data_IF_400870929709
#
_entry.id   IF_400870929709
#
_cell.length_a   1.000
_cell.length_b   1.000
_cell.length_c   1.000
_cell.angle_alpha   90.00
_cell.angle_beta   90.00
_cell.angle_gamma   90.00
#
_symmetry.space_group_name_H-M   'P 1'
#
loop_
_entity.id
_entity.type
_entity.pdbx_description
1 polymer ?
#
# COMPACT_ATOMS: atom_id res chain seq x y z
N UNK A 1 -24.79 18.33 -66.18
CA UNK A 1 -25.28 19.52 -65.55
C UNK A 1 -25.38 18.84 -63.94
N UNK A 2 -24.39 18.63 -63.03
CA UNK A 2 -24.48 18.13 -61.90
C UNK A 2 -24.31 19.15 -60.74
N UNK A 3 -25.33 19.70 -59.75
CA UNK A 3 -25.05 20.59 -59.22
C UNK A 3 -24.55 19.90 -57.67
N UNK A 4 -23.64 19.98 -57.21
CA UNK A 4 -22.67 19.69 -55.90
C UNK A 4 -22.99 20.60 -55.18
N UNK A 5 -24.35 20.02 -53.73
CA UNK A 5 -24.18 21.23 -52.94
C UNK A 5 -23.39 20.66 -51.71
N UNK A 6 -22.60 21.67 -51.17
CA UNK A 6 -21.37 21.24 -50.55
C UNK A 6 -21.85 21.58 -48.86
N UNK A 7 -22.72 20.55 -48.40
CA UNK A 7 -23.24 21.18 -47.45
C UNK A 7 -21.84 21.49 -46.25
N UNK A 8 -21.88 22.91 -46.19
CA UNK A 8 -21.05 23.07 -45.40
C UNK A 8 -21.64 22.90 -43.73
N UNK A 9 -21.08 21.93 -43.29
CA UNK A 9 -21.28 21.85 -41.50
C UNK A 9 -20.94 22.98 -40.75
N UNK A 10 -21.43 23.79 -40.13
CA UNK A 10 -21.04 25.30 -39.53
C UNK A 10 -21.14 24.65 -37.89
N UNK A 11 -19.84 23.84 -37.54
CA UNK A 11 -19.74 23.65 -36.70
C UNK A 11 -19.48 24.37 -35.34
N UNK A 12 -20.45 25.75 -35.48
CA UNK A 12 -20.01 26.30 -34.62
C UNK A 12 -20.77 26.20 -32.90
N UNK A 13 -20.27 24.93 -32.66
CA UNK A 13 -21.29 24.52 -31.18
C UNK A 13 -20.99 25.89 -30.54
N UNK A 14 -22.19 25.64 -29.79
CA UNK A 14 -22.32 26.82 -28.27
C UNK A 14 -21.11 27.22 -27.83
N UNK A 15 -19.90 27.91 -27.60
CA UNK A 15 -18.97 28.10 -26.77
C UNK A 15 -19.81 28.32 -25.64
N UNK A 16 -19.95 27.62 -24.28
CA UNK A 16 -20.77 27.51 -23.16
C UNK A 16 -19.48 28.20 -22.58
N UNK A 17 -19.76 29.81 -22.59
CA UNK A 17 -19.04 31.00 -21.57
C UNK A 17 -19.48 30.70 -20.40
N UNK A 18 -18.52 30.08 -19.33
CA UNK A 18 -19.41 30.16 -17.74
C UNK A 18 -18.91 31.25 -17.69
N UNK A 19 -20.14 31.73 -16.78
CA UNK A 19 -20.38 33.38 -16.40
C UNK A 19 -19.33 33.13 -15.33
N UNK A 20 -18.74 34.73 -15.06
CA UNK A 20 -17.87 34.82 -13.59
C UNK A 20 -18.20 34.25 -12.48
N UNK A 21 -18.95 34.72 -12.27
CA UNK A 21 -19.81 34.07 -10.83
C UNK A 21 -19.88 32.33 -10.43
N UNK A 22 -20.34 31.79 -11.68
CA UNK A 22 -19.83 30.43 -11.17
C UNK A 22 -18.46 29.78 -11.04
N UNK A 23 -17.32 30.39 -11.61
CA UNK A 23 -15.78 30.59 -12.16
C UNK A 23 -15.75 30.69 -10.51
N UNK A 24 -16.27 32.00 -10.33
CA UNK A 24 -15.52 32.39 -8.83
C UNK A 24 -15.51 31.62 -7.67
N UNK A 25 -17.23 30.70 -7.67
CA UNK A 25 -17.72 29.52 -6.47
C UNK A 25 -17.16 28.97 -6.46
N UNK A 26 -16.99 27.88 -7.76
CA UNK A 26 -16.04 26.88 -7.87
C UNK A 26 -14.63 26.84 -7.37
N UNK A 27 -14.08 28.02 -7.54
CA UNK A 27 -12.51 28.12 -7.66
C UNK A 27 -12.68 28.48 -5.71
N UNK A 28 -13.22 29.31 -5.03
CA UNK A 28 -13.62 29.85 -3.59
C UNK A 28 -13.80 28.63 -2.84
N UNK A 29 -14.71 27.60 -3.78
CA UNK A 29 -14.97 26.04 -3.12
C UNK A 29 -13.73 25.54 -2.60
N UNK A 30 -12.96 25.68 -3.96
CA UNK A 30 -12.36 24.12 -4.04
C UNK A 30 -10.48 24.93 -3.05
N UNK A 31 -10.70 26.82 -3.41
CA UNK A 31 -9.86 26.94 -2.23
C UNK A 31 -9.81 26.96 -0.84
N UNK A 32 -11.24 26.99 -0.29
CA UNK A 32 -11.83 26.22 0.77
C UNK A 32 -11.47 25.04 1.18
N UNK A 33 -11.31 23.83 0.41
CA UNK A 33 -11.20 22.52 0.99
C UNK A 33 -9.90 22.19 0.68
N UNK A 34 -9.27 22.89 0.11
CA UNK A 34 -7.67 22.99 -0.02
C UNK A 34 -7.26 23.08 0.92
N UNK A 35 -7.47 24.49 1.23
CA UNK A 35 -7.04 24.72 2.99
C UNK A 35 -7.64 24.23 3.86
N UNK A 36 -8.74 23.71 4.18
CA UNK A 36 -9.35 22.45 4.96
C UNK A 36 -8.50 21.22 5.11
N UNK A 37 -7.99 20.96 3.69
CA UNK A 37 -7.24 19.78 4.05
C UNK A 37 -5.30 19.82 3.92
N UNK A 38 -5.05 20.94 4.00
CA UNK A 38 -3.71 21.74 4.49
C UNK A 38 -4.24 21.48 5.89
N UNK A 39 -4.90 22.23 6.38
CA UNK A 39 -4.96 21.97 8.27
C UNK A 39 -5.54 20.63 8.77
N UNK A 40 -5.84 20.17 8.18
CA UNK A 40 -6.62 18.54 8.14
C UNK A 40 -5.25 18.03 8.11
N UNK A 41 -3.81 17.91 6.68
CA UNK A 41 -3.11 17.51 7.48
C UNK A 41 -1.87 17.89 8.62
N UNK A 42 -2.06 19.05 9.12
CA UNK A 42 -1.21 19.43 9.87
C UNK A 42 -1.71 18.67 11.44
N UNK A 43 -3.01 18.86 11.29
CA UNK A 43 -3.65 18.48 13.14
C UNK A 43 -3.83 16.83 13.26
N UNK A 44 -3.96 16.30 11.64
CA UNK A 44 -4.07 14.90 12.06
C UNK A 44 -2.30 14.15 11.53
N UNK A 45 -1.60 15.21 11.71
CA UNK A 45 0.16 14.80 11.50
C UNK A 45 0.30 13.36 12.38
N UNK A 46 1.11 12.29 12.23
CA UNK A 46 1.17 11.43 13.35
C UNK A 46 2.23 12.21 14.08
N UNK A 47 2.19 11.74 15.09
CA UNK A 47 3.14 11.60 16.31
C UNK A 47 4.43 10.57 15.97
N UNK A 48 5.37 11.03 15.28
CA UNK A 48 6.36 10.30 15.31
C UNK A 48 6.88 9.17 16.29
N UNK A 49 6.87 9.83 17.73
CA UNK A 49 7.32 8.93 18.46
C UNK A 49 6.94 7.76 18.91
N UNK A 50 5.23 8.06 18.95
CA UNK A 50 4.44 7.00 18.65
C UNK A 50 4.63 5.92 17.58
N UNK A 51 4.34 6.68 16.64
CA UNK A 51 4.89 5.53 14.98
C UNK A 51 6.41 4.60 14.92
N UNK A 52 7.51 5.10 15.71
CA UNK A 52 8.78 4.40 15.52
C UNK A 52 8.72 3.46 17.14
N UNK A 53 7.94 3.91 18.07
CA UNK A 53 7.17 2.68 18.94
C UNK A 53 6.21 1.28 18.37
N UNK A 54 5.33 2.06 17.69
CA UNK A 54 4.82 1.03 17.32
C UNK A 54 5.77 0.28 15.75
N UNK A 55 6.58 0.53 15.30
CA UNK A 55 7.02 0.17 14.44
C UNK A 55 8.00 -1.23 14.96
N UNK A 56 8.07 -0.28 16.07
CA UNK A 56 9.22 -1.39 17.29
C UNK A 56 8.44 -2.51 18.04
N UNK A 57 6.71 -2.22 17.92
CA UNK A 57 5.97 -3.42 18.79
C UNK A 57 5.42 -4.11 17.88
N UNK A 58 5.05 -3.43 16.65
CA UNK A 58 4.34 -4.02 15.58
C UNK A 58 5.27 -5.53 14.85
N UNK A 59 6.40 -5.91 15.98
CA UNK A 59 6.68 -6.96 15.94
C UNK A 59 5.84 -7.92 16.16
N UNK A 60 5.27 -8.90 14.81
CA UNK A 60 4.70 -9.61 15.23
C UNK A 60 5.23 -10.72 15.79
N UNK A 61 6.30 -10.40 16.76
CA UNK A 61 7.19 -11.06 17.58
C UNK A 61 7.72 -10.24 18.69
N UNK A 62 7.34 -11.04 19.89
CA UNK A 62 7.56 -10.45 21.18
C UNK A 62 9.24 -10.02 21.12
N UNK A 63 9.45 -9.19 22.33
CA UNK A 63 10.40 -8.44 22.67
C UNK A 63 11.77 -9.86 22.28
N UNK A 64 13.00 -8.95 21.43
CA UNK A 64 13.87 -9.77 20.85
C UNK A 64 13.61 -10.40 19.52
N UNK A 65 12.73 -10.82 19.05
CA UNK A 65 12.51 -10.95 17.85
C UNK A 65 13.01 -10.64 16.97
N UNK A 66 13.99 -10.89 16.00
CA UNK A 66 14.65 -10.03 14.33
C UNK A 66 14.26 -11.20 13.25
N UNK A 67 14.61 -10.55 12.05
CA UNK A 67 14.11 -10.80 11.21
C UNK A 67 15.19 -11.10 10.14
N UNK A 68 16.75 -12.15 10.38
CA UNK A 68 17.42 -12.29 9.70
C UNK A 68 17.48 -12.73 8.36
N UNK A 69 18.08 -12.21 7.26
CA UNK A 69 18.13 -13.10 5.95
C UNK A 69 19.13 -14.20 6.17
N UNK A 70 18.85 -15.05 5.29
CA UNK A 70 19.42 -16.30 4.92
C UNK A 70 19.41 -16.72 3.58
N UNK A 71 20.79 -17.30 3.23
CA UNK A 71 20.92 -17.84 1.62
C UNK A 71 20.56 -19.35 1.54
N UNK A 72 19.65 -19.86 0.78
CA UNK A 72 18.75 -20.92 0.49
C UNK A 72 20.37 -21.56 -0.34
N UNK A 73 20.43 -22.98 0.70
CA UNK A 73 21.56 -23.74 -0.13
C UNK A 73 20.90 -25.25 -0.42
N UNK A 74 20.01 -25.87 0.02
CA UNK A 74 19.54 -26.64 -0.66
C UNK A 74 17.31 -26.81 -0.43
N UNK A 75 17.18 -27.00 -0.91
CA UNK A 75 15.43 -27.31 -0.37
C UNK A 75 15.22 -29.00 -0.97
N UNK A 76 14.58 -29.05 -0.13
CA UNK A 76 13.75 -30.78 -0.06
C UNK A 76 12.35 -30.41 -0.52
N UNK A 77 12.10 -30.78 -1.61
CA UNK A 77 11.05 -31.10 -2.25
C UNK A 77 9.32 -31.35 -1.54
N UNK A 78 8.46 -30.91 -2.10
CA UNK A 78 7.27 -31.54 -1.49
C UNK A 78 7.45 -33.35 -1.22
N UNK A 79 6.57 -33.27 -0.23
CA UNK A 79 6.39 -34.81 0.29
C UNK A 79 5.22 -35.90 -0.59
N UNK A 80 5.74 -36.69 -1.43
CA UNK A 80 5.24 -37.60 -2.29
C UNK A 80 3.84 -37.98 -2.00
N UNK A 81 3.27 -38.16 -0.85
CA UNK A 81 2.01 -38.43 -0.54
C UNK A 81 1.55 -37.55 0.58
N UNK A 82 0.87 -36.05 0.28
CA UNK A 82 0.26 -35.11 1.36
C UNK A 82 -0.74 -35.91 2.43
N UNK A 83 -1.32 -37.33 1.93
CA UNK A 83 -2.02 -38.29 2.79
C UNK A 83 -1.62 -39.23 3.44
N UNK A 84 -0.50 -39.55 3.16
CA UNK A 84 0.39 -40.18 4.15
C UNK A 84 2.12 -39.42 4.32
N UNK A 85 1.82 -38.64 5.48
CA UNK A 85 2.96 -37.94 5.94
C UNK A 85 3.90 -39.04 6.64
N UNK A 86 4.94 -39.61 5.78
CA UNK A 86 5.92 -40.39 6.48
C UNK A 86 6.83 -38.86 7.47
N UNK A 87 7.02 -39.15 9.01
CA UNK A 87 7.84 -38.92 9.49
C UNK A 87 8.99 -38.82 9.71
N UNK A 88 9.54 -39.84 8.66
CA UNK A 88 10.88 -40.02 8.32
C UNK A 88 11.37 -39.41 7.07
N UNK A 89 10.38 -38.73 6.07
CA UNK A 89 10.42 -37.98 4.97
C UNK A 89 11.09 -36.89 4.84
N UNK A 90 12.47 -36.36 4.73
CA UNK A 90 12.89 -35.14 4.47
C UNK A 90 12.67 -34.15 3.21
N UNK A 91 11.18 -33.89 3.60
CA UNK A 91 10.35 -32.94 2.58
C UNK A 91 9.85 -32.09 3.36
N UNK A 92 9.78 -30.46 2.41
CA UNK A 92 9.03 -29.00 2.81
C UNK A 92 9.99 -28.89 3.70
N UNK A 93 11.18 -28.88 3.57
CA UNK A 93 12.67 -28.08 4.29
C UNK A 93 13.02 -27.37 3.05
N UNK A 94 13.94 -25.91 3.51
CA UNK A 94 14.81 -25.57 3.56
C UNK A 94 16.00 -25.49 4.32
N UNK A 95 17.34 -25.70 3.55
CA UNK A 95 18.67 -25.48 4.38
C UNK A 95 19.45 -24.56 3.60
N UNK A 96 19.06 -23.46 4.79
CA UNK A 96 19.96 -21.92 4.62
C UNK A 96 21.03 -21.85 5.86
N UNK A 97 21.90 -20.76 5.23
CA UNK A 97 22.64 -19.95 5.57
C UNK A 97 22.48 -18.83 5.97
N UNK A 98 22.54 -18.36 7.22
CA UNK A 98 22.02 -17.19 7.96
C UNK A 98 23.06 -16.21 7.42
N UNK A 99 22.46 -15.24 6.92
CA UNK A 99 23.87 -13.64 6.21
C UNK A 99 24.20 -12.87 6.88
N UNK A 100 22.71 -12.19 8.16
CA UNK A 100 22.92 -11.17 8.80
C UNK A 100 22.66 -11.54 10.01
N UNK A 101 23.05 -10.72 11.29
CA UNK A 101 23.09 -10.49 12.46
C UNK A 101 24.22 -11.32 12.94
N UNK A 102 23.82 -11.86 14.32
CA UNK A 102 24.91 -12.48 15.29
C UNK A 102 24.81 -13.71 15.17
N UNK A 103 24.15 -14.38 14.05
CA UNK A 103 24.51 -15.68 14.07
C UNK A 103 24.84 -15.92 12.41
N UNK A 104 25.23 -14.84 11.98
CA UNK A 104 25.83 -15.15 10.80
C UNK A 104 26.45 -16.03 10.59
N UNK A 105 26.30 -17.19 9.13
CA UNK A 105 27.41 -18.17 8.86
C UNK A 105 26.67 -19.63 9.74
N UNK A 106 25.66 -19.48 10.59
CA UNK A 106 24.98 -20.67 10.75
C UNK A 106 24.18 -21.33 10.31
N UNK A 107 24.45 -22.76 9.72
CA UNK A 107 23.59 -23.33 8.87
C UNK A 107 22.13 -23.65 9.75
N UNK A 108 20.92 -23.54 9.14
CA UNK A 108 20.10 -24.09 9.82
C UNK A 108 18.65 -24.54 8.97
N UNK A 109 18.13 -25.33 9.20
CA UNK A 109 17.27 -26.00 8.21
C UNK A 109 15.68 -25.43 8.87
N UNK A 110 14.79 -25.19 8.21
CA UNK A 110 13.50 -24.87 8.60
C UNK A 110 12.45 -25.67 7.44
N UNK A 111 11.22 -25.97 8.53
CA UNK A 111 10.54 -26.52 8.05
C UNK A 111 9.11 -25.35 7.08
N UNK A 112 9.10 -25.79 6.34
CA UNK A 112 8.00 -25.28 5.09
C UNK A 112 7.05 -25.45 4.62
N UNK A 113 5.73 -24.85 4.13
CA UNK A 113 4.41 -25.77 3.82
C UNK A 113 4.81 -25.82 2.22
N UNK A 114 4.21 -27.07 2.00
CA UNK A 114 4.35 -27.70 0.52
C UNK A 114 4.40 -26.99 -0.78
N UNK A 115 3.92 -25.95 -0.48
CA UNK A 115 3.49 -24.51 -1.52
C UNK A 115 4.97 -23.80 -1.75
N UNK A 116 6.03 -23.71 -0.49
CA UNK A 116 6.86 -22.98 -0.43
C UNK A 116 7.92 -24.10 -1.15
N UNK A 117 8.39 -25.29 -0.54
CA UNK A 117 9.50 -25.99 -1.49
C UNK A 117 8.81 -26.01 -2.80
N UNK A 118 7.90 -26.14 -3.07
CA UNK A 118 7.27 -26.37 -4.82
C UNK A 118 7.28 -24.79 -5.22
N UNK A 119 7.95 -23.89 -4.73
CA UNK A 119 7.79 -22.52 -5.15
C UNK A 119 8.62 -22.13 -6.68
N UNK A 120 9.82 -23.16 -6.67
CA UNK A 120 10.93 -23.15 -7.41
C UNK A 120 12.15 -22.62 -6.75
N UNK A 121 12.25 -22.34 -5.58
CA UNK A 121 13.23 -21.48 -5.12
C UNK A 121 14.78 -22.84 -4.76
N UNK A 122 15.79 -22.40 -5.12
CA UNK A 122 16.84 -22.96 -4.97
C UNK A 122 18.20 -22.22 -4.45
N UNK A 123 18.65 -23.05 -4.73
CA UNK A 123 20.47 -22.31 -4.35
C UNK A 123 20.85 -20.97 -4.81
N UNK A 124 21.58 -20.38 -3.66
CA UNK A 124 21.70 -18.94 -3.61
C UNK A 124 20.25 -17.78 -4.07
N UNK A 125 18.70 -18.30 -4.01
CA UNK A 125 17.90 -17.63 -3.25
C UNK A 125 17.91 -17.21 -1.96
N UNK A 126 17.29 -15.57 -1.58
CA UNK A 126 17.46 -15.52 -0.34
C UNK A 126 15.46 -15.49 0.08
N UNK A 127 15.77 -15.75 1.40
CA UNK A 127 14.80 -16.07 2.50
C UNK A 127 15.03 -15.53 3.40
N UNK A 128 13.79 -14.68 4.28
CA UNK A 128 13.56 -13.89 5.71
C UNK A 128 13.17 -15.05 6.29
N UNK A 129 13.81 -15.36 7.59
CA UNK A 129 13.43 -15.94 8.92
C UNK A 129 12.63 -15.52 10.09
N UNK A 130 12.24 -15.87 10.66
CA UNK A 130 11.62 -15.32 12.32
C UNK A 130 12.67 -15.72 13.16
N UNK A 131 14.19 -15.12 13.87
CA UNK A 131 14.35 -15.32 14.88
C UNK A 131 13.90 -15.39 15.98
N UNK A 132 13.89 -16.79 16.83
CA UNK A 132 13.71 -16.21 18.25
C UNK A 132 14.39 -16.43 19.37
N UNK A 133 14.57 -15.09 20.14
CA UNK A 133 15.71 -14.96 21.05
C UNK A 133 15.79 -16.09 22.04
N UNK A 134 14.62 -16.99 22.92
CA UNK A 134 14.90 -17.57 23.69
C UNK A 134 14.73 -19.39 23.50
N UNK A 135 14.90 -19.05 22.31
CA UNK A 135 15.03 -20.76 21.79
C UNK A 135 16.58 -21.08 21.53
N UNK A 136 17.29 -22.24 21.35
CA UNK A 136 17.71 -22.95 20.98
C UNK A 136 18.07 -23.32 19.05
N UNK A 137 18.75 -23.74 18.48
CA UNK A 137 18.99 -24.36 17.04
C UNK A 137 17.85 -25.28 16.71
N UNK A 138 18.38 -25.90 17.54
CA UNK A 138 18.18 -27.36 17.91
C UNK A 138 16.42 -27.31 18.37
N UNK A 139 15.45 -26.28 18.60
CA UNK A 139 14.43 -25.97 19.36
C UNK A 139 13.43 -25.07 18.14
N UNK A 140 13.64 -25.14 16.99
CA UNK A 140 13.57 -23.64 16.38
C UNK A 140 13.37 -22.38 16.65
N UNK A 141 14.62 -22.27 16.90
CA UNK A 141 15.05 -20.94 17.18
C UNK A 141 14.62 -19.96 15.94
N UNK A 142 14.85 -20.68 14.34
CA UNK A 142 14.81 -20.20 13.49
C UNK A 142 13.47 -20.49 12.61
N UNK A 143 12.53 -19.63 11.98
CA UNK A 143 11.28 -20.00 11.27
C UNK A 143 11.22 -19.52 10.29
N UNK A 144 11.05 -20.20 8.85
CA UNK A 144 10.70 -19.57 7.71
C UNK A 144 9.75 -18.19 7.77
N UNK A 145 9.94 -16.97 7.64
CA UNK A 145 8.70 -16.42 7.30
C UNK A 145 8.54 -15.80 5.96
N UNK A 146 9.71 -15.51 5.31
CA UNK A 146 9.14 -15.22 3.54
C UNK A 146 10.29 -15.46 2.70
N UNK A 147 10.01 -15.71 1.21
CA UNK A 147 11.12 -15.36 0.80
C UNK A 147 11.30 -14.03 0.17
N UNK A 148 12.56 -13.59 0.17
CA UNK A 148 13.31 -12.00 -0.38
C UNK A 148 12.69 -11.84 -1.81
N UNK A 149 11.94 -10.81 -2.23
CA UNK A 149 11.86 -10.83 -4.18
C UNK A 149 11.79 -9.21 -4.37
N UNK A 150 12.53 -8.74 -3.25
CA UNK A 150 13.61 -7.49 -3.27
C UNK A 150 13.89 -7.18 -4.92
N UNK A 151 14.98 -7.71 -5.18
CA UNK A 151 15.69 -7.90 -6.48
C UNK A 151 14.68 -8.44 -7.82
N UNK A 152 13.84 -8.82 -8.17
CA UNK A 152 12.81 -9.03 -9.15
C UNK A 152 11.49 -7.80 -8.71
N UNK A 153 11.41 -7.27 -7.81
CA UNK A 153 10.22 -6.45 -7.64
C UNK A 153 11.20 -4.74 -8.29
N UNK A 154 12.25 -4.49 -7.81
CA UNK A 154 13.02 -3.97 -8.15
C UNK A 154 13.43 -3.80 -9.31
N UNK A 155 13.46 -4.57 -10.52
CA UNK A 155 14.02 -4.84 -11.54
C UNK A 155 12.57 -4.49 -12.04
N UNK A 156 11.51 -4.90 -11.90
CA UNK A 156 10.18 -5.10 -12.48
C UNK A 156 9.86 -3.24 -12.44
N UNK A 157 9.87 -2.49 -11.15
CA UNK A 157 9.99 -1.32 -10.96
C UNK A 157 10.72 -0.52 -11.84
N UNK A 158 12.01 -0.55 -12.05
CA UNK A 158 12.57 0.10 -12.87
C UNK A 158 12.36 -0.27 -14.15
N UNK A 159 12.25 -1.44 -14.52
CA UNK A 159 11.37 -1.65 -15.94
C UNK A 159 9.46 -0.73 -16.30
N UNK A 160 9.30 -0.88 -15.54
CA UNK A 160 7.77 -0.48 -15.19
C UNK A 160 8.06 1.12 -15.46
N UNK A 161 8.93 2.21 -14.65
CA UNK A 161 9.31 3.58 -14.97
C UNK A 161 10.03 3.86 -16.01
N UNK A 162 10.92 2.42 -16.98
CA UNK A 162 11.41 3.08 -18.22
C UNK A 162 10.40 2.89 -19.26
N UNK A 163 9.72 1.99 -18.94
CA UNK A 163 8.63 1.90 -20.41
C UNK A 163 7.50 3.22 -20.39
N UNK A 164 7.03 3.67 -18.83
CA UNK A 164 6.13 4.58 -18.82
C UNK A 164 6.90 5.69 -19.34
N UNK A 165 7.93 6.09 -19.04
CA UNK A 165 8.75 7.48 -20.11
C UNK A 165 9.16 7.17 -21.41
N UNK A 166 9.78 6.20 -21.81
CA UNK A 166 9.71 6.02 -22.96
C UNK A 166 8.76 6.04 -23.80
N UNK A 167 7.90 5.67 -23.51
CA UNK A 167 6.13 5.90 -23.99
C UNK A 167 5.27 6.92 -23.62
N UNK A 168 5.04 7.44 -22.78
CA UNK A 168 4.31 8.68 -22.03
C UNK A 168 5.09 10.04 -21.93
N UNK A 169 6.53 9.67 -22.22
CA UNK A 169 7.09 10.80 -22.27
C UNK A 169 7.33 11.99 -21.14
N UNK A 170 7.18 13.24 -20.95
CA UNK A 170 7.04 14.06 -19.85
C UNK A 170 5.26 14.27 -19.42
N UNK A 171 4.18 13.64 -19.91
CA UNK A 171 3.26 12.74 -19.32
C UNK A 171 3.58 11.79 -18.25
N UNK A 172 4.63 10.77 -18.78
CA UNK A 172 4.51 9.74 -18.02
C UNK A 172 4.87 10.54 -16.79
N UNK A 173 6.21 11.20 -16.76
CA UNK A 173 6.61 11.61 -15.55
C UNK A 173 6.21 12.80 -14.87
N UNK A 174 5.45 13.39 -15.32
CA UNK A 174 3.91 13.82 -14.14
C UNK A 174 3.09 12.69 -13.68
N UNK A 175 2.83 12.23 -14.37
CA UNK A 175 2.40 10.64 -13.76
C UNK A 175 2.64 10.20 -12.56
N UNK A 176 3.96 9.61 -12.78
CA UNK A 176 4.90 9.24 -11.97
C UNK A 176 5.19 9.98 -10.45
N UNK A 177 5.37 11.27 -11.00
CA UNK A 177 5.95 12.35 -9.95
C UNK A 177 4.49 12.16 -9.17
N UNK A 178 2.97 12.13 -9.57
CA UNK A 178 1.77 11.94 -9.07
C UNK A 178 1.42 10.53 -8.06
N UNK A 179 2.21 9.71 -8.27
CA UNK A 179 2.26 8.69 -7.87
C UNK A 179 3.19 8.38 -6.59
N UNK A 180 4.22 9.04 -6.53
CA UNK A 180 5.32 9.18 -6.23
C UNK A 180 5.13 10.30 -4.68
N UNK A 181 3.72 10.95 -5.28
CA UNK A 181 3.19 12.07 -4.08
C UNK A 181 2.02 11.45 -3.63
N UNK A 182 1.38 10.27 -3.82
CA UNK A 182 0.29 9.69 -3.61
C UNK A 182 1.28 8.72 -2.57
N UNK A 183 1.85 7.83 -3.26
CA UNK A 183 2.79 6.99 -2.15
C UNK A 183 3.63 7.73 -1.05
N UNK A 184 4.06 8.78 -0.72
CA UNK A 184 4.27 9.34 0.18
C UNK A 184 3.46 9.78 1.27
N UNK A 185 2.29 10.22 0.79
CA UNK A 185 1.24 10.44 1.81
C UNK A 185 0.73 9.26 2.36
N UNK A 186 0.40 7.94 1.49
CA UNK A 186 -0.40 6.99 1.94
C UNK A 186 0.65 6.44 3.03
N UNK A 187 2.24 6.35 2.98
CA UNK A 187 3.42 5.73 3.66
C UNK A 187 3.70 6.94 5.14
N UNK A 188 3.29 8.15 5.12
CA UNK A 188 4.20 8.83 5.56
C UNK A 188 2.95 9.37 6.31
N UNK A 189 1.98 9.43 5.98
CA UNK A 189 0.89 10.23 7.08
C UNK A 189 -0.24 9.10 7.50
N UNK A 190 -0.78 8.46 5.95
CA UNK A 190 -2.03 7.78 6.23
C UNK A 190 -2.07 6.91 7.02
N UNK A 191 -1.24 5.75 6.89
CA UNK A 191 -0.77 4.87 7.42
C UNK A 191 -0.12 4.88 9.10
N UNK A 192 0.71 6.10 9.49
CA UNK A 192 1.24 6.23 10.40
C UNK A 192 -0.23 6.61 11.51
N UNK A 193 -0.84 7.43 10.75
CA UNK A 193 -1.79 8.07 11.55
C UNK A 193 -2.83 7.08 11.89
N UNK A 194 -3.35 6.52 11.23
CA UNK A 194 -3.99 5.33 11.36
C UNK A 194 -3.45 4.33 12.13
N UNK A 195 -2.59 3.81 12.26
CA UNK A 195 -2.29 3.06 13.42
C UNK A 195 -1.90 3.95 14.92
N UNK A 196 -1.76 5.19 14.51
CA UNK A 196 -1.82 5.69 16.15
C UNK A 196 -3.24 6.47 16.45
N UNK A 197 -4.03 5.56 16.27
CA UNK A 197 -5.50 5.68 16.66
C UNK A 197 -5.89 6.92 16.18
N UNK A 198 -6.03 7.40 14.68
CA UNK A 198 -5.92 8.79 14.44
C UNK A 198 -7.53 8.40 13.56
N UNK A 199 -8.40 9.39 14.00
CA UNK A 199 -10.02 9.44 12.99
C UNK A 199 -9.77 8.79 11.61
N UNK A 200 -10.33 7.38 11.38
CA UNK A 200 -9.78 6.61 10.10
C UNK A 200 -10.41 7.49 9.17
N UNK A 201 -11.81 8.43 9.39
CA UNK A 201 -12.31 8.61 8.41
C UNK A 201 -11.74 9.82 7.79
N UNK A 202 -11.56 10.68 8.89
CA UNK A 202 -10.85 11.89 8.61
C UNK A 202 -9.41 11.89 7.85
N UNK A 203 -9.09 10.67 8.84
CA UNK A 203 -7.38 10.84 7.88
C UNK A 203 -7.55 10.37 6.00
N UNK A 204 -8.61 9.22 6.47
CA UNK A 204 -8.38 9.00 4.43
C UNK A 204 -9.29 9.92 3.56
N UNK A 205 -10.29 10.83 4.48
CA UNK A 205 -10.82 11.92 3.41
C UNK A 205 -9.78 12.99 3.69
N UNK A 206 -8.39 12.99 4.46
CA UNK A 206 -7.67 14.46 3.75
C UNK A 206 -6.73 13.88 3.39
N UNK A 207 -6.24 12.15 3.39
CA UNK A 207 -4.92 11.96 2.25
C UNK A 207 -5.62 12.14 0.80
N UNK A 208 -7.18 11.20 0.79
CA UNK A 208 -7.39 11.36 -0.30
C UNK A 208 -7.24 12.63 -1.03
N UNK A 209 -8.17 13.53 -0.87
CA UNK A 209 -8.42 15.00 -0.94
C UNK A 209 -7.12 15.67 -1.32
N UNK A 210 -5.80 15.19 -0.93
CA UNK A 210 -4.33 15.83 -0.75
C UNK A 210 -3.95 14.96 -1.72
N UNK A 211 -4.24 13.60 -2.10
CA UNK A 211 -4.04 12.99 -3.34
C UNK A 211 -4.60 13.77 -4.34
N UNK A 212 -5.87 13.58 -4.72
CA UNK A 212 -6.63 14.10 -5.76
C UNK A 212 -6.09 15.57 -6.27
N UNK A 213 -5.65 16.13 -5.22
CA UNK A 213 -5.39 17.88 -5.77
C UNK A 213 -4.23 17.97 -6.71
N UNK A 214 -2.89 17.19 -5.64
CA UNK A 214 -1.43 17.07 -6.25
C UNK A 214 -1.73 16.56 -8.08
N UNK A 215 -2.53 15.02 -8.10
CA UNK A 215 -2.27 14.05 -8.88
C UNK A 215 -3.30 14.79 -10.21
N UNK A 216 -4.53 15.33 -10.12
CA UNK A 216 -5.25 16.02 -11.53
C UNK A 216 -4.72 16.85 -11.59
N UNK A 217 -3.80 17.99 -10.82
CA UNK A 217 -3.44 19.14 -11.46
C UNK A 217 -2.06 18.76 -12.26
N UNK A 218 -1.74 17.78 -11.51
CA UNK A 218 0.20 17.83 -12.33
C UNK A 218 -0.11 17.36 -13.39
N UNK A 219 -1.42 16.44 -13.64
CA UNK A 219 -1.43 15.22 -15.22
C UNK A 219 -2.06 15.96 -15.82
N UNK A 220 -3.47 16.69 -15.77
CA UNK A 220 -3.95 17.77 -16.87
C UNK A 220 -4.44 18.76 -16.57
N UNK A 221 -3.17 19.73 -15.52
CA UNK A 221 -2.68 20.71 -15.37
C UNK A 221 -4.13 21.85 -15.09
N UNK A 222 -3.67 23.35 -15.01
CA UNK A 222 -4.61 24.08 -14.12
C UNK A 222 -5.65 24.56 -15.42
N UNK A 223 -6.63 24.09 -14.97
CA UNK A 223 -8.14 24.45 -15.98
C UNK A 223 -9.52 24.61 -15.67
N UNK A 224 -10.55 25.13 -16.17
CA UNK A 224 -11.82 25.08 -15.21
C UNK A 224 -12.34 23.36 -15.30
N UNK A 225 -12.23 22.87 -16.81
CA UNK A 225 -12.30 21.41 -17.08
C UNK A 225 -11.87 20.72 -15.69
N UNK A 226 -10.28 20.36 -15.73
CA UNK A 226 -9.78 20.04 -14.53
C UNK A 226 -10.52 20.16 -12.98
N UNK A 227 -10.62 21.84 -12.82
CA UNK A 227 -11.26 22.28 -11.19
C UNK A 227 -12.92 21.47 -11.44
N UNK A 228 -13.69 21.90 -12.40
CA UNK A 228 -14.90 20.68 -12.34
C UNK A 228 -15.01 19.31 -11.91
N UNK A 229 -13.98 18.58 -12.52
CA UNK A 229 -13.75 17.36 -12.45
C UNK A 229 -13.33 17.06 -10.95
N UNK A 230 -12.34 17.88 -10.68
CA UNK A 230 -12.17 17.54 -8.96
C UNK A 230 -13.10 18.11 -8.12
N UNK A 231 -13.83 18.84 -8.50
CA UNK A 231 -14.96 19.59 -7.72
C UNK A 231 -16.02 18.30 -7.61
N UNK A 232 -16.48 17.44 -8.73
CA UNK A 232 -17.10 16.67 -8.75
C UNK A 232 -16.80 15.19 -7.91
N UNK A 233 -16.02 14.81 -8.17
CA UNK A 233 -15.17 13.80 -7.04
C UNK A 233 -15.09 13.87 -6.02
N UNK A 234 -14.31 14.92 -5.56
CA UNK A 234 -14.48 15.56 -3.88
C UNK A 234 -15.79 15.60 -3.30
N UNK A 235 -16.52 16.11 -4.40
CA UNK A 235 -18.29 16.07 -3.84
C UNK A 235 -18.78 14.75 -3.54
N UNK A 236 -18.27 13.23 -4.38
CA UNK A 236 -18.76 12.28 -4.37
C UNK A 236 -17.76 11.40 -3.23
N UNK A 237 -16.79 11.57 -3.11
CA UNK A 237 -15.65 11.26 -2.34
C UNK A 237 -16.41 11.89 -0.80
N UNK A 238 -16.97 13.29 -0.02
CA UNK A 238 -17.80 13.39 0.46
C UNK A 238 -18.93 12.91 1.19
N UNK A 239 -19.57 12.53 -0.15
CA UNK A 239 -21.10 11.90 0.23
C UNK A 239 -20.57 10.29 0.47
N UNK A 240 -19.75 9.59 -0.19
CA UNK A 240 -19.43 8.52 0.87
C UNK A 240 -18.84 8.57 1.61
N UNK A 241 -18.33 9.34 1.99
CA UNK A 241 -17.72 9.05 3.28
C UNK A 241 -18.89 9.48 4.57
N UNK A 242 -20.02 10.40 4.06
CA UNK A 242 -21.02 10.94 5.03
C UNK A 242 -22.09 9.91 5.10
N UNK A 243 -22.33 9.06 4.14
CA UNK A 243 -23.05 7.95 3.54
C UNK A 243 -22.60 6.54 4.91
N UNK A 244 -21.35 5.97 4.52
CA UNK A 244 -20.25 5.36 5.19
C UNK A 244 -20.34 5.52 7.14
N UNK A 245 -20.02 6.81 7.46
CA UNK A 245 -19.97 7.12 8.80
C UNK A 245 -21.33 6.87 9.15
N UNK A 246 -22.56 7.46 8.58
CA UNK A 246 -23.98 7.27 8.86
C UNK A 246 -23.85 5.78 9.35
N UNK A 247 -23.80 4.70 8.24
CA UNK A 247 -24.33 3.51 8.08
C UNK A 247 -23.11 2.96 9.41
N UNK A 248 -21.68 3.07 9.58
CA UNK A 248 -21.13 2.46 10.56
C UNK A 248 -21.99 2.52 11.55
N UNK A 249 -22.24 3.94 11.74
CA UNK A 249 -22.87 4.52 13.21
C UNK A 249 -24.29 3.86 13.36
N UNK A 250 -24.98 3.78 12.51
CA UNK A 250 -26.86 3.27 12.61
C UNK A 250 -26.03 1.37 12.67
N UNK A 251 -25.68 1.32 12.10
CA UNK A 251 -25.28 -0.82 12.33
C UNK A 251 -24.24 -0.93 13.45
N UNK A 252 -23.99 -0.05 14.38
CA UNK A 252 -23.22 -0.50 15.40
C UNK A 252 -21.98 -1.17 14.75
N UNK A 253 -20.79 -1.31 13.91
CA UNK A 253 -20.23 -1.86 13.32
C UNK A 253 -18.51 -1.44 14.06
N UNK A 254 -18.24 -2.54 14.92
CA UNK A 254 -16.90 -2.64 15.73
C UNK A 254 -15.99 -2.76 14.52
N UNK A 255 -16.14 -2.92 12.96
CA UNK A 255 -15.03 -2.92 12.56
C UNK A 255 -13.91 -4.44 12.85
N UNK A 256 -14.45 -5.20 13.60
CA UNK A 256 -13.83 -6.52 14.23
C UNK A 256 -14.78 -7.19 14.45
N UNK A 257 -14.77 -8.67 13.00
CA UNK A 257 -15.45 -9.36 12.77
C UNK A 257 -14.56 -10.75 11.98
N UNK A 258 -14.90 -11.63 12.50
CA UNK A 258 -14.30 -12.99 12.26
C UNK A 258 -12.98 -13.41 13.45
N UNK A 259 -11.73 -14.10 13.01
CA UNK A 259 -11.10 -14.74 14.05
C UNK A 259 -9.59 -14.20 13.94
N UNK A 260 -9.75 -13.20 12.68
CA UNK A 260 -8.79 -12.13 12.06
C UNK A 260 -8.49 -10.99 12.83
N UNK A 261 -9.85 -10.49 13.08
CA UNK A 261 -10.24 -9.06 14.35
C UNK A 261 -9.96 -9.53 15.47
N UNK A 262 -10.07 -10.91 16.21
CA UNK A 262 -9.91 -11.10 17.32
C UNK A 262 -8.27 -11.44 17.84
N UNK A 263 -7.22 -11.87 16.52
CA UNK A 263 -5.67 -11.60 17.05
C UNK A 263 -5.40 -9.94 16.66
N UNK A 264 -5.71 -9.08 15.85
CA UNK A 264 -5.23 -8.13 15.80
C UNK A 264 -5.78 -7.20 17.72
N UNK A 265 -7.02 -7.55 18.14
CA UNK A 265 -7.18 -6.78 19.35
C UNK A 265 -6.47 -7.78 20.44
N UNK A 266 -5.73 -8.37 19.91
CA UNK A 266 -4.64 -9.34 21.20
C UNK A 266 -3.40 -8.56 21.30
N UNK A 267 -3.08 -8.59 19.86
CA UNK A 267 -1.76 -7.92 19.60
C UNK A 267 -1.81 -6.44 19.52
N UNK A 268 -2.28 -5.27 19.61
CA UNK A 268 -3.10 -3.81 19.51
C UNK A 268 -4.31 -3.63 19.78
N UNK A 269 -4.63 -3.67 21.25
CA UNK A 269 -5.24 -3.32 21.97
C UNK A 269 -5.83 -1.94 21.47
N UNK A 270 -4.98 -0.91 21.60
CA UNK A 270 -5.34 0.41 21.59
C UNK A 270 -5.40 0.90 19.69
N UNK A 271 -5.75 0.04 18.96
CA UNK A 271 -5.71 0.43 17.43
C UNK A 271 -7.67 0.60 17.47
N UNK A 272 -7.98 1.40 17.26
CA UNK A 272 -9.76 1.47 17.57
C UNK A 272 -9.85 1.40 15.68
N UNK A 273 -10.51 0.56 15.48
CA UNK A 273 -10.91 0.77 13.74
C UNK A 273 -12.43 0.99 13.92
#
# INVERSE_FOLDING_TARGET
MGHGHSHRADHSAPEFEVGRTPRVALLSALAAVGVATLVGLLLLWPDGTQADELQGSLAFAGEGVTFPEAVVQDVEPECADPAQPDPAAKCGRIHATVDEGPDRGTDVVVDVPPQVSGSGLGEGDRIELVQHPDLSVDEGRFTYFGTDRSAPLWTLLIAFVVVVLAVARFRGLMALLGLGFASVVVFVFALPALLTGGPGIAVALVAATAIMYVVLYTTHGFSIRTSTALAGTLAGLGITAAVGWWAVRSTHLSGISGEEGGVLTTYAPDVSF
#
